data_IF_016468567647
#
_entry.id   IF_016468567647
#
_cell.length_a   1.000
_cell.length_b   1.000
_cell.length_c   1.000
_cell.angle_alpha   90.00
_cell.angle_beta   90.00
_cell.angle_gamma   90.00
#
_symmetry.space_group_name_H-M   'P 1'
#
loop_
_entity.id
_entity.type
_entity.pdbx_description
1 polymer ?
#
# COMPACT_ATOMS: atom_id res chain seq x y z
N UNK A 1 37.70 -16.64 43.42
CA UNK A 1 39.15 -16.71 42.30
C UNK A 1 38.63 -15.93 41.11
N UNK A 2 38.86 -14.19 41.12
CA UNK A 2 38.12 -13.13 40.18
C UNK A 2 38.56 -13.78 38.67
N UNK A 3 37.77 -13.42 38.16
CA UNK A 3 38.09 -12.59 36.63
C UNK A 3 37.96 -11.65 36.34
N UNK A 4 39.18 -11.01 36.14
CA UNK A 4 39.67 -9.72 35.82
C UNK A 4 39.09 -9.80 34.59
N UNK A 5 38.65 -8.55 33.76
CA UNK A 5 38.56 -7.67 32.47
C UNK A 5 39.55 -7.55 31.86
N UNK A 6 39.61 -7.49 30.49
CA UNK A 6 41.20 -6.45 29.88
C UNK A 6 40.60 -6.37 28.48
N UNK A 7 40.38 -5.18 28.00
CA UNK A 7 40.34 -4.51 27.13
C UNK A 7 41.66 -4.46 25.68
N UNK A 8 40.83 -4.45 24.75
CA UNK A 8 42.17 -4.92 23.17
C UNK A 8 43.16 -2.76 23.35
N UNK A 9 43.85 -3.26 22.79
CA UNK A 9 44.71 -2.07 22.80
C UNK A 9 44.64 -1.43 21.48
N UNK A 10 44.98 -0.05 20.83
CA UNK A 10 44.38 0.84 20.30
C UNK A 10 45.81 0.71 18.84
N UNK A 11 45.07 1.13 17.73
CA UNK A 11 46.03 1.24 16.50
C UNK A 11 46.84 2.93 16.55
N UNK A 12 48.40 2.43 16.05
CA UNK A 12 49.55 3.46 15.94
C UNK A 12 49.29 3.69 14.45
N UNK A 13 50.07 4.61 14.16
CA UNK A 13 50.71 4.93 12.74
C UNK A 13 51.92 4.74 12.02
N UNK A 14 52.14 4.85 10.73
CA UNK A 14 53.25 5.80 10.51
C UNK A 14 53.35 5.21 8.73
N UNK A 15 52.92 6.04 7.48
CA UNK A 15 53.78 7.11 6.84
C UNK A 15 55.07 6.07 6.84
N UNK A 16 55.63 6.59 5.44
CA UNK A 16 55.83 7.30 4.26
C UNK A 16 56.82 6.59 3.37
N UNK A 17 56.35 6.71 1.59
CA UNK A 17 57.15 6.79 0.68
C UNK A 17 56.96 5.51 -0.43
N UNK A 18 56.71 5.14 -1.14
CA UNK A 18 57.58 5.82 -2.59
C UNK A 18 56.76 6.24 -3.93
N UNK A 19 57.39 7.26 -4.63
CA UNK A 19 56.98 7.92 -5.96
C UNK A 19 57.15 6.93 -7.06
N UNK A 20 56.02 7.24 -7.95
CA UNK A 20 56.53 7.32 -9.59
C UNK A 20 55.41 8.30 -10.11
N UNK A 21 55.25 9.15 -11.04
CA UNK A 21 54.54 9.95 -11.97
C UNK A 21 55.09 9.33 -13.48
N UNK A 22 54.91 9.41 -14.23
CA UNK A 22 55.48 10.52 -15.57
C UNK A 22 54.68 11.39 -15.79
N UNK A 23 54.92 12.74 -16.21
CA UNK A 23 53.54 13.65 -17.45
C UNK A 23 54.29 13.67 -18.59
N UNK A 24 53.03 14.25 -19.37
CA UNK A 24 53.36 13.95 -20.65
C UNK A 24 51.95 14.80 -21.23
N UNK A 25 52.59 16.39 -21.91
CA UNK A 25 51.81 17.34 -22.52
C UNK A 25 51.78 17.35 -23.55
N UNK A 26 50.95 17.30 -24.25
CA UNK A 26 50.48 18.59 -25.01
C UNK A 26 49.92 18.29 -26.73
N UNK A 27 49.26 19.66 -27.09
CA UNK A 27 47.83 19.95 -27.25
C UNK A 27 47.32 19.89 -28.62
N UNK A 28 46.25 20.53 -28.91
CA UNK A 28 45.59 20.92 -30.28
C UNK A 28 44.29 19.62 -30.89
N UNK A 29 42.81 20.34 -31.10
CA UNK A 29 42.24 21.33 -31.45
C UNK A 29 40.61 21.44 -31.11
N UNK A 30 40.21 22.86 -31.47
CA UNK A 30 38.63 23.38 -31.86
C UNK A 30 38.35 21.91 -32.61
N UNK A 31 37.02 21.51 -31.92
CA UNK A 31 35.83 21.09 -33.14
C UNK A 31 34.83 21.91 -31.96
N UNK A 32 34.50 23.44 -32.00
CA UNK A 32 33.06 23.75 -31.81
C UNK A 32 32.17 23.03 -32.51
N UNK A 33 30.96 22.32 -31.99
CA UNK A 33 29.98 21.69 -33.08
C UNK A 33 29.22 20.57 -32.06
N UNK A 34 29.76 20.42 -30.64
CA UNK A 34 28.75 19.60 -30.28
C UNK A 34 27.55 19.89 -29.10
N UNK A 35 28.28 21.34 -28.64
CA UNK A 35 26.91 21.80 -27.40
C UNK A 35 25.88 21.67 -27.52
N UNK A 36 25.46 21.66 -28.49
CA UNK A 36 23.95 21.50 -28.57
C UNK A 36 23.06 19.73 -29.15
N UNK A 37 23.99 18.97 -28.88
CA UNK A 37 23.52 17.30 -29.01
C UNK A 37 23.40 17.32 -27.40
N UNK A 38 24.85 17.55 -26.87
CA UNK A 38 25.07 17.35 -25.35
C UNK A 38 23.60 17.80 -24.77
N UNK A 39 23.45 18.97 -24.97
CA UNK A 39 22.20 19.88 -24.00
C UNK A 39 21.01 19.13 -24.11
N UNK A 40 20.63 17.98 -25.48
CA UNK A 40 19.66 17.93 -26.39
C UNK A 40 19.37 16.56 -25.38
N UNK A 41 20.58 16.13 -25.42
CA UNK A 41 20.75 14.50 -24.38
C UNK A 41 20.11 14.87 -22.84
N UNK A 42 20.92 16.21 -22.60
CA UNK A 42 20.63 16.15 -21.24
C UNK A 42 19.39 16.10 -20.91
N UNK A 43 18.46 17.13 -21.62
CA UNK A 43 17.37 17.27 -21.35
C UNK A 43 16.28 16.06 -22.18
N UNK A 44 16.67 15.03 -22.89
CA UNK A 44 15.89 13.57 -22.88
C UNK A 44 16.05 12.74 -22.05
N UNK A 45 17.49 12.80 -21.11
CA UNK A 45 17.92 11.83 -20.34
C UNK A 45 17.67 12.18 -18.77
N UNK A 46 17.65 13.47 -18.92
CA UNK A 46 17.00 14.19 -17.12
C UNK A 46 15.94 14.96 -17.34
N UNK A 47 15.14 14.58 -16.74
CA UNK A 47 13.93 14.84 -16.23
C UNK A 47 13.88 16.52 -15.79
N UNK A 48 13.53 17.19 -16.03
CA UNK A 48 13.65 18.46 -15.20
C UNK A 48 13.13 18.49 -13.79
N UNK A 49 14.24 19.13 -12.96
CA UNK A 49 14.13 19.40 -11.68
C UNK A 49 13.03 20.20 -11.47
N UNK A 50 12.67 20.74 -11.68
CA UNK A 50 11.15 21.49 -11.44
C UNK A 50 10.09 21.01 -11.77
N UNK A 51 10.20 19.91 -12.49
CA UNK A 51 8.69 18.96 -13.14
C UNK A 51 8.62 17.43 -11.87
N UNK A 52 9.94 17.65 -10.77
CA UNK A 52 10.18 16.76 -10.25
C UNK A 52 8.42 16.86 -8.60
N UNK A 53 7.66 16.07 -8.09
CA UNK A 53 6.51 16.05 -7.17
C UNK A 53 7.14 16.70 -6.01
N UNK A 54 6.89 17.36 -5.03
CA UNK A 54 7.36 18.07 -4.12
C UNK A 54 7.65 16.64 -3.05
N UNK A 55 7.22 16.05 -3.10
CA UNK A 55 7.34 14.28 -2.10
C UNK A 55 7.17 13.41 -3.09
N UNK A 56 7.68 11.96 -3.43
CA UNK A 56 7.88 10.90 -3.87
C UNK A 56 6.31 10.38 -3.43
N UNK A 57 5.78 9.88 -4.50
CA UNK A 57 4.35 8.92 -4.16
C UNK A 57 4.78 7.91 -3.30
N UNK A 58 3.08 7.42 -2.65
CA UNK A 58 3.44 7.07 -1.72
C UNK A 58 3.46 5.13 -2.42
N UNK A 59 3.78 4.01 -1.37
CA UNK A 59 3.69 2.49 -1.86
C UNK A 59 2.25 2.79 -2.49
N UNK A 60 0.99 2.91 -1.64
CA UNK A 60 -0.13 2.78 -2.06
C UNK A 60 -0.22 3.52 -3.23
N UNK A 61 -0.12 4.86 -3.41
CA UNK A 61 -0.09 5.32 -4.79
C UNK A 61 0.55 4.52 -6.27
N UNK A 62 1.72 4.02 -5.80
CA UNK A 62 2.24 3.66 -7.12
C UNK A 62 2.77 2.21 -7.46
N UNK A 63 2.02 1.18 -6.30
CA UNK A 63 1.68 -0.22 -6.47
C UNK A 63 0.09 -0.24 -6.98
N UNK A 64 -0.62 0.39 -6.27
CA UNK A 64 -2.31 -0.01 -6.35
C UNK A 64 -2.84 1.03 -7.00
N UNK A 65 -3.80 0.71 -8.11
CA UNK A 65 -4.92 1.76 -8.68
C UNK A 65 -6.10 1.64 -7.82
N UNK A 66 -6.78 2.78 -7.31
CA UNK A 66 -7.57 2.85 -6.12
C UNK A 66 -8.93 3.01 -6.87
N UNK A 67 -10.29 1.76 -6.27
CA UNK A 67 -11.21 2.04 -6.53
C UNK A 67 -12.30 2.24 -5.35
N UNK A 68 -13.69 2.57 -5.45
CA UNK A 68 -14.72 2.71 -4.43
C UNK A 68 -15.72 1.87 -4.66
N UNK A 69 -16.67 1.32 -3.91
CA UNK A 69 -17.53 1.08 -3.92
C UNK A 69 -18.35 1.76 -2.77
N UNK A 70 -19.12 2.58 -3.52
CA UNK A 70 -19.91 3.42 -3.05
C UNK A 70 -21.58 2.79 -2.25
N UNK A 71 -22.11 2.74 -0.91
CA UNK A 71 -23.32 2.59 -0.54
C UNK A 71 -23.53 1.23 -0.85
N UNK A 72 -22.19 0.19 -0.35
CA UNK A 72 -22.57 -1.26 -0.46
C UNK A 72 -23.75 -2.26 -0.01
N UNK A 73 -24.53 -2.21 -0.46
CA UNK A 73 -25.76 -2.77 -0.36
C UNK A 73 -26.68 -1.90 0.76
N UNK A 74 -25.93 -0.83 1.59
CA UNK A 74 -26.45 0.37 2.60
C UNK A 74 -25.91 1.21 2.40
N UNK A 75 -26.84 2.96 2.25
CA UNK A 75 -26.39 3.71 2.35
C UNK A 75 -24.89 4.39 3.39
N UNK A 76 -24.08 4.84 2.82
CA UNK A 76 -22.64 5.13 3.63
C UNK A 76 -22.07 3.81 3.73
N UNK A 77 -22.48 2.87 3.80
CA UNK A 77 -21.13 1.41 4.03
C UNK A 77 -20.40 1.69 1.93
N UNK A 78 -19.37 2.75 2.84
CA UNK A 78 -18.60 3.32 1.34
C UNK A 78 -17.29 2.21 1.68
N UNK A 79 -16.67 1.50 0.58
CA UNK A 79 -15.58 0.65 1.09
C UNK A 79 -14.30 1.27 -0.66
N UNK A 80 -12.97 1.12 -0.05
CA UNK A 80 -12.32 1.29 -0.63
C UNK A 80 -11.42 -0.58 -1.53
N UNK A 81 -10.99 -0.37 -2.91
CA UNK A 81 -10.48 -1.34 -3.01
C UNK A 81 -8.89 -0.93 -4.21
N UNK A 82 -8.09 -1.64 -3.30
CA UNK A 82 -6.91 -1.30 -4.07
C UNK A 82 -6.62 -2.37 -4.91
N UNK A 83 -6.21 -2.19 -6.48
CA UNK A 83 -6.07 -3.46 -7.29
C UNK A 83 -4.33 -3.11 -7.35
N UNK A 84 -3.39 -4.25 -6.95
CA UNK A 84 -2.43 -4.69 -7.83
C UNK A 84 -2.09 -4.61 -8.83
N UNK A 85 -1.22 -4.58 -9.84
CA UNK A 85 -0.46 -5.09 -10.70
C UNK A 85 -0.75 -6.72 -11.06
N UNK A 86 -0.38 -7.60 -9.83
CA UNK A 86 -0.51 -9.10 -10.00
C UNK A 86 -2.05 -9.45 -9.26
N UNK A 87 -2.96 -8.45 -9.42
CA UNK A 87 -4.19 -9.21 -9.44
C UNK A 87 -4.85 -9.78 -8.35
N UNK A 88 -3.97 -9.09 -6.93
CA UNK A 88 -4.48 -8.56 -5.64
C UNK A 88 -5.16 -7.57 -5.40
N UNK A 89 -6.53 -7.84 -4.51
CA UNK A 89 -6.87 -6.55 -3.89
C UNK A 89 -7.47 -6.40 -3.00
N UNK A 90 -6.49 -5.37 -1.82
CA UNK A 90 -6.58 -4.87 -0.61
C UNK A 90 -8.27 -4.36 -0.71
N UNK A 91 -9.11 -4.42 0.38
CA UNK A 91 -10.21 -4.14 0.96
C UNK A 91 -9.86 -3.07 2.18
N UNK A 92 -10.56 -2.01 2.13
CA UNK A 92 -10.80 -1.28 3.63
C UNK A 92 -12.17 -0.39 3.68
N UNK A 93 -12.00 0.14 4.83
CA UNK A 93 -13.02 1.38 4.82
C UNK A 93 -12.67 2.42 4.25
N UNK A 94 -13.78 3.09 3.09
CA UNK A 94 -13.65 4.42 2.93
C UNK A 94 -13.54 5.49 3.49
N UNK A 95 -13.20 6.70 3.63
CA UNK A 95 -12.83 7.90 4.36
C UNK A 95 -14.24 8.34 5.03
N UNK A 96 -15.01 7.90 3.84
CA UNK A 96 -16.67 8.92 4.01
C UNK A 96 -17.69 7.74 4.73
N UNK A 97 -17.21 6.57 5.04
CA UNK A 97 -18.09 5.22 5.42
C UNK A 97 -18.60 5.47 7.32
N UNK A 98 -19.99 5.63 7.53
CA UNK A 98 -20.33 5.65 8.20
C UNK A 98 -19.77 5.28 9.93
N UNK A 99 -18.69 4.12 9.61
CA UNK A 99 -18.49 3.59 11.26
C UNK A 99 -17.04 4.80 11.62
N UNK A 100 -16.13 5.24 10.65
CA UNK A 100 -15.46 6.05 10.60
C UNK A 100 -16.18 7.74 10.90
N UNK A 101 -16.94 8.22 10.53
CA UNK A 101 -17.70 9.49 10.89
C UNK A 101 -18.79 9.45 12.41
N UNK A 102 -18.80 8.17 12.99
CA UNK A 102 -19.60 8.52 13.97
C UNK A 102 -18.43 8.89 15.58
N UNK A 103 -19.04 9.62 16.01
CA UNK A 103 -18.13 10.31 16.88
C UNK A 103 -17.51 9.13 18.03
N UNK A 104 -16.34 9.24 18.20
CA UNK A 104 -15.63 8.63 18.96
C UNK A 104 -15.20 7.11 18.03
N UNK A 105 -15.68 7.51 16.87
CA UNK A 105 -14.89 6.42 16.12
C UNK A 105 -15.06 4.76 16.11
N UNK A 106 -14.16 3.88 15.37
CA UNK A 106 -14.12 2.20 15.58
C UNK A 106 -13.77 1.96 16.81
N UNK A 107 -14.56 1.56 17.68
CA UNK A 107 -14.05 0.69 19.61
C UNK A 107 -13.76 -0.88 19.32
N UNK A 108 -14.45 -1.42 18.11
CA UNK A 108 -13.53 -2.76 18.02
C UNK A 108 -13.84 -3.24 16.25
N UNK A 109 -13.69 -4.63 16.08
CA UNK A 109 -13.67 -4.97 15.36
C UNK A 109 -13.28 -6.28 15.28
N UNK A 110 -14.40 -7.89 14.69
CA UNK A 110 -14.78 -8.75 15.07
C UNK A 110 -15.04 -9.45 13.49
N UNK A 111 -14.08 -10.33 13.53
CA UNK A 111 -13.87 -11.21 12.37
C UNK A 111 -14.72 -12.53 12.47
N UNK A 112 -15.82 -12.77 13.34
CA UNK A 112 -16.61 -13.55 13.24
C UNK A 112 -17.70 -13.56 12.75
N UNK A 113 -18.20 -13.51 11.63
CA UNK A 113 -19.45 -13.12 10.78
C UNK A 113 -20.67 -14.24 11.21
N UNK A 114 -20.18 -14.95 12.06
CA UNK A 114 -21.51 -16.32 12.58
C UNK A 114 -21.11 -17.23 11.96
N UNK A 115 -21.36 -17.43 10.86
CA UNK A 115 -21.11 -18.99 10.00
C UNK A 115 -19.81 -19.07 9.79
N UNK A 116 -18.75 -18.31 10.26
CA UNK A 116 -17.59 -18.97 10.50
C UNK A 116 -16.71 -17.89 10.56
N UNK A 117 -15.71 -18.26 11.49
CA UNK A 117 -14.41 -16.76 11.65
C UNK A 117 -13.13 -16.42 10.59
N UNK A 118 -13.21 -15.37 10.21
CA UNK A 118 -12.41 -15.45 9.00
C UNK A 118 -10.75 -14.96 9.45
N UNK A 119 -10.76 -14.71 10.74
CA UNK A 119 -8.93 -14.88 11.21
C UNK A 119 -8.64 -16.41 11.35
N UNK A 120 -9.07 -17.28 11.38
CA UNK A 120 -8.93 -18.90 11.45
C UNK A 120 -8.21 -19.25 9.52
N UNK A 121 -8.66 -18.37 9.34
CA UNK A 121 -8.67 -18.96 7.50
C UNK A 121 -6.70 -18.67 7.02
N UNK A 122 -6.01 -19.94 7.37
CA UNK A 122 -4.93 -19.78 7.21
C UNK A 122 -4.57 -20.81 5.75
N UNK A 123 -4.27 -20.01 4.81
CA UNK A 123 -4.24 -19.94 3.41
C UNK A 123 -2.90 -20.32 3.14
N UNK A 124 -2.75 -22.03 2.72
CA UNK A 124 -0.97 -22.42 2.31
C UNK A 124 -0.94 -22.97 1.12
N UNK A 125 0.74 -22.54 0.77
CA UNK A 125 0.74 -23.52 -0.18
C UNK A 125 0.82 -23.13 -1.64
N UNK A 126 1.27 -22.89 -2.58
CA UNK A 126 1.13 -22.74 -4.10
C UNK A 126 0.29 -22.78 -4.53
N UNK A 127 -0.76 -23.95 -4.39
CA UNK A 127 -2.05 -23.97 -4.41
C UNK A 127 -3.34 -23.71 -3.71
N UNK A 128 -3.32 -22.19 -2.69
CA UNK A 128 -4.32 -22.01 -1.65
C UNK A 128 -4.93 -22.66 -1.37
N UNK A 129 -4.23 -24.08 -0.68
CA UNK A 129 -5.55 -24.67 -0.33
C UNK A 129 -5.92 -24.11 0.88
N UNK A 130 -6.99 -24.36 1.47
CA UNK A 130 -8.47 -23.88 2.37
C UNK A 130 -8.48 -22.32 2.16
N UNK A 131 -8.15 -22.08 0.94
CA UNK A 131 -8.88 -20.41 0.88
C UNK A 131 -10.39 -20.39 0.49
N UNK A 132 -10.97 -19.30 1.69
CA UNK A 132 -12.27 -19.62 1.26
C UNK A 132 -12.62 -18.52 0.00
N UNK A 133 -13.66 -19.07 -0.99
CA UNK A 133 -14.15 -18.25 -2.20
C UNK A 133 -15.15 -17.68 -1.18
N UNK A 134 -15.65 -16.25 -1.52
CA UNK A 134 -16.05 -15.24 -0.72
C UNK A 134 -16.73 -14.35 -2.31
N UNK A 135 -18.12 -14.69 -2.17
CA UNK A 135 -19.02 -14.00 -3.24
C UNK A 135 -18.56 -11.61 -2.98
N UNK A 136 -19.11 -11.06 -3.37
CA UNK A 136 -19.41 -9.65 -3.46
C UNK A 136 -20.00 -9.19 -2.17
N UNK A 137 -20.97 -10.15 -1.78
CA UNK A 137 -22.09 -9.83 -0.68
C UNK A 137 -21.71 -10.57 0.37
N UNK A 138 -21.05 -11.16 0.56
CA UNK A 138 -20.17 -11.89 1.66
C UNK A 138 -19.31 -11.28 2.91
N UNK A 139 -20.13 -11.35 4.07
CA UNK A 139 -19.41 -10.62 5.06
C UNK A 139 -17.62 -10.87 5.49
N UNK A 140 -16.93 -9.75 5.61
CA UNK A 140 -15.82 -9.99 6.01
C UNK A 140 -15.29 -10.06 7.47
N UNK A 141 -16.27 -8.89 8.23
CA UNK A 141 -15.84 -8.20 9.64
C UNK A 141 -17.24 -7.87 9.94
N UNK A 142 -17.33 -7.40 11.20
CA UNK A 142 -18.43 -6.28 11.58
C UNK A 142 -17.24 -5.18 12.36
N UNK A 143 -17.47 -4.38 12.12
CA UNK A 143 -16.86 -3.12 12.54
C UNK A 143 -17.77 -2.48 13.50
N UNK A 144 -17.43 -2.18 15.16
CA UNK A 144 -18.57 -1.75 15.77
C UNK A 144 -17.67 -0.34 16.39
N UNK A 145 -18.58 0.42 15.97
CA UNK A 145 -18.62 2.37 16.47
C UNK A 145 -19.39 2.75 17.39
N UNK A 146 -19.19 3.65 18.54
CA UNK A 146 -20.38 3.36 19.58
C UNK A 146 -21.09 2.37 19.92
N UNK A 147 -22.49 2.64 19.53
CA UNK A 147 -23.35 1.11 19.93
C UNK A 147 -24.00 0.59 19.12
N UNK A 148 -23.28 0.95 17.53
CA UNK A 148 -23.92 0.27 16.35
C UNK A 148 -22.94 -0.67 15.62
N UNK A 149 -23.15 -1.28 15.27
CA UNK A 149 -22.08 -2.25 14.09
C UNK A 149 -22.51 -1.99 12.74
N UNK A 150 -21.47 -2.31 11.91
CA UNK A 150 -21.19 -2.28 10.17
C UNK A 150 -20.56 -3.77 9.77
N UNK A 151 -21.57 -4.14 8.96
CA UNK A 151 -21.00 -5.26 8.26
C UNK A 151 -19.77 -4.70 6.86
N UNK A 152 -18.59 -4.84 6.96
CA UNK A 152 -17.55 -4.59 5.92
C UNK A 152 -17.83 -6.16 5.26
N UNK A 153 -17.90 -5.82 3.64
CA UNK A 153 -18.59 -7.03 2.64
C UNK A 153 -17.12 -7.04 1.79
N UNK A 154 -17.13 -8.24 1.00
CA UNK A 154 -16.33 -8.37 -0.02
C UNK A 154 -15.77 -7.56 -1.13
N UNK A 155 -17.42 -6.97 -1.70
CA UNK A 155 -17.21 -6.29 -2.73
C UNK A 155 -16.59 -6.93 -4.24
N UNK A 156 -15.92 -7.78 -3.83
CA UNK A 156 -15.24 -8.41 -5.35
C UNK A 156 -15.38 -9.91 -5.09
N UNK A 157 -15.89 -10.47 -5.80
CA UNK A 157 -15.48 -12.18 -5.53
C UNK A 157 -14.35 -12.94 -5.84
N UNK A 158 -13.46 -13.24 -5.00
CA UNK A 158 -12.51 -13.90 -4.92
C UNK A 158 -11.98 -15.09 -3.92
N UNK A 159 -10.86 -15.55 -4.24
CA UNK A 159 -10.27 -16.23 -2.53
C UNK A 159 -9.31 -15.29 -1.24
N UNK A 160 -10.22 -15.14 -0.33
CA UNK A 160 -9.46 -14.78 0.90
C UNK A 160 -8.80 -15.10 0.89
N UNK A 161 -7.40 -14.19 1.36
CA UNK A 161 -5.63 -14.64 1.49
C UNK A 161 -5.38 -14.23 2.80
N UNK A 162 -6.23 -13.21 3.56
CA UNK A 162 -5.22 -12.83 4.38
C UNK A 162 -6.61 -11.91 5.07
N UNK A 163 -6.65 -11.80 6.33
CA UNK A 163 -7.45 -10.74 7.23
C UNK A 163 -6.58 -10.11 8.10
N UNK A 164 -6.39 -8.77 8.41
CA UNK A 164 -6.18 -8.00 9.07
C UNK A 164 -6.31 -8.27 11.15
N UNK A 165 -5.60 -9.40 11.32
CA UNK A 165 -5.61 -9.82 12.61
C UNK A 165 -5.35 -8.82 13.58
N UNK A 166 -4.45 -8.09 13.35
CA UNK A 166 -4.19 -6.75 14.23
C UNK A 166 -5.32 -5.89 14.58
N UNK A 167 -6.53 -5.71 13.85
CA UNK A 167 -7.53 -5.11 14.21
C UNK A 167 -8.27 -5.61 15.43
N UNK A 168 -8.60 -6.34 15.78
CA UNK A 168 -8.85 -7.68 17.00
C UNK A 168 -8.00 -6.81 18.38
N UNK A 169 -7.15 -6.60 18.16
CA UNK A 169 -6.18 -6.24 19.66
C UNK A 169 -6.29 -4.44 19.10
N UNK A 170 -6.57 -3.75 17.94
CA UNK A 170 -5.81 -2.42 17.87
C UNK A 170 -7.01 -1.74 17.10
N UNK A 171 -8.21 -1.86 17.19
CA UNK A 171 -9.06 -0.86 16.57
C UNK A 171 -8.80 0.31 15.92
N UNK A 172 -8.06 1.01 16.72
CA UNK A 172 -7.72 2.42 16.12
C UNK A 172 -7.08 2.36 15.22
N UNK A 173 -6.46 1.52 14.79
CA UNK A 173 -5.75 1.33 13.51
C UNK A 173 -6.76 2.02 11.93
N UNK A 174 -8.32 1.62 12.41
CA UNK A 174 -8.81 1.65 11.39
C UNK A 174 -8.97 3.71 11.63
N UNK A 175 -9.05 4.37 12.48
CA UNK A 175 -9.53 5.61 12.84
C UNK A 175 -8.32 6.53 12.24
N UNK A 176 -7.06 5.96 12.28
CA UNK A 176 -5.75 6.98 12.06
C UNK A 176 -5.24 6.63 10.86
N UNK A 177 -5.62 5.04 10.25
CA UNK A 177 -4.84 4.94 8.83
C UNK A 177 -5.98 3.85 8.31
N UNK A 178 -6.71 4.16 8.10
CA UNK A 178 -7.79 3.41 7.30
C UNK A 178 -7.41 2.31 5.59
N UNK A 179 -6.55 3.66 5.31
CA UNK A 179 -6.82 3.31 3.76
C UNK A 179 -5.04 2.74 3.65
N UNK A 180 -4.38 2.41 4.91
CA UNK A 180 -3.01 1.92 5.23
C UNK A 180 -2.98 0.54 5.91
N UNK A 181 -2.39 1.02 7.06
CA UNK A 181 -2.39 -0.14 8.10
C UNK A 181 -3.68 -0.47 8.55
N UNK A 182 -5.01 -0.43 8.34
CA UNK A 182 -6.30 0.16 8.84
C UNK A 182 -6.91 -1.40 7.34
N UNK A 183 -6.41 -1.95 6.67
CA UNK A 183 -7.02 -2.65 5.66
C UNK A 183 -7.46 -3.86 5.92
N UNK A 184 -9.19 -4.12 5.89
CA UNK A 184 -9.47 -5.39 6.71
C UNK A 184 -9.26 -6.56 6.16
N UNK A 185 -8.99 -7.14 4.87
CA UNK A 185 -8.56 -8.02 4.44
C UNK A 185 -8.13 -8.15 2.49
N UNK A 186 -7.25 -9.19 2.67
CA UNK A 186 -6.55 -9.45 1.03
C UNK A 186 -7.46 -10.25 -0.08
N UNK A 187 -7.96 -10.06 -1.21
CA UNK A 187 -8.64 -10.97 -1.66
C UNK A 187 -7.96 -11.17 -3.31
N UNK A 188 -8.06 -12.00 -3.23
CA UNK A 188 -7.46 -12.81 -4.87
C UNK A 188 -8.80 -12.80 -6.00
N UNK A 189 -9.19 -11.97 -6.62
CA UNK A 189 -10.38 -12.36 -7.84
C UNK A 189 -9.22 -13.07 -8.73
N UNK A 190 -10.46 -13.46 -9.61
CA UNK A 190 -10.20 -13.99 -10.83
C UNK A 190 -10.46 -13.39 -12.15
N UNK A 191 -9.48 -13.08 -12.94
CA UNK A 191 -9.47 -12.56 -13.79
C UNK A 191 -10.72 -11.91 -14.96
N UNK A 192 -11.47 -13.14 -14.91
CA UNK A 192 -12.87 -12.83 -15.58
C UNK A 192 -14.01 -12.14 -14.44
N UNK A 193 -13.50 -12.15 -13.19
CA UNK A 193 -14.66 -11.80 -12.01
C UNK A 193 -14.08 -10.12 -12.02
N UNK A 194 -13.36 -9.94 -11.65
CA UNK A 194 -13.05 -8.45 -11.91
C UNK A 194 -13.13 -7.79 -13.03
N UNK A 195 -13.02 -8.05 -14.04
CA UNK A 195 -13.62 -7.73 -15.00
C UNK A 195 -14.99 -7.29 -15.16
N UNK A 196 -15.95 -8.24 -14.26
CA UNK A 196 -17.37 -7.97 -14.27
C UNK A 196 -17.45 -7.16 -13.44
N UNK A 197 -17.30 -7.07 -12.35
CA UNK A 197 -16.98 -5.93 -11.31
C UNK A 197 -16.36 -4.40 -11.56
N UNK A 198 -15.41 -4.75 -12.40
CA UNK A 198 -14.59 -2.92 -12.58
C UNK A 198 -15.68 -1.59 -13.22
N UNK A 199 -16.50 -2.30 -13.60
CA UNK A 199 -17.46 -1.23 -14.52
C UNK A 199 -18.68 -0.65 -12.76
N UNK A 200 -18.59 -1.54 -11.92
CA UNK A 200 -19.44 -0.93 -10.84
C UNK A 200 -18.65 0.16 -10.27
N UNK A 201 -17.37 -0.25 -10.54
CA UNK A 201 -16.62 0.59 -9.41
C UNK A 201 -16.02 1.65 -9.55
N UNK A 202 -16.13 3.08 -8.82
CA UNK A 202 -15.31 4.59 -9.35
C UNK A 202 -13.93 4.38 -9.04
N UNK A 203 -14.05 5.61 -9.56
CA UNK A 203 -11.91 5.66 -9.73
C UNK A 203 -12.32 7.26 -8.95
N UNK A 204 -10.88 7.13 -8.02
CA UNK A 204 -10.81 7.88 -6.93
C UNK A 204 -11.06 9.46 -7.34
N UNK A 205 -11.28 9.90 -8.33
CA UNK A 205 -11.83 11.51 -8.89
C UNK A 205 -13.17 11.18 -8.31
N UNK A 206 -14.00 10.45 -9.32
CA UNK A 206 -15.27 10.33 -9.42
C UNK A 206 -16.13 10.01 -7.85
N UNK A 207 -15.62 9.25 -7.35
CA UNK A 207 -15.71 9.01 -5.99
C UNK A 207 -15.65 10.41 -5.01
N UNK A 208 -14.61 11.52 -5.13
CA UNK A 208 -14.47 12.27 -4.99
C UNK A 208 -15.55 13.68 -4.77
N UNK A 209 -16.11 13.00 -6.04
CA UNK A 209 -16.99 14.53 -6.92
C UNK A 209 -18.26 13.56 -6.23
N UNK A 210 -18.92 12.20 -6.04
CA UNK A 210 -20.26 12.28 -5.58
C UNK A 210 -19.61 12.18 -3.88
N UNK A 211 -18.81 12.32 -3.71
CA UNK A 211 -18.88 13.06 -1.71
C UNK A 211 -19.09 14.35 -1.57
N UNK A 212 -18.94 15.14 -2.55
CA UNK A 212 -18.52 16.70 -2.45
C UNK A 212 -16.82 16.39 -1.59
N UNK A 213 -15.73 15.67 -1.88
CA UNK A 213 -14.52 15.70 -1.00
C UNK A 213 -13.68 16.66 -2.15
N UNK A 214 -13.98 17.59 -2.85
CA UNK A 214 -13.34 18.51 -3.74
C UNK A 214 -12.80 19.64 -3.14
#
# INVERSE_FOLDING_TARGET
MEKVEEAPPPLSSCSTLQNQQPNGSSPLSNKEGGGGEDEELRRLLLPDSLNLPHTPPSATDSNFVTYFAPDFLKPGHDQYIYRHANGLCVIGLAPTHVALMEKGGVTAVDFNVGKSDRSENKVTGKRKRNAQHLEPNSALCKVFANENFYIVRCCVKGSLLEVNDRLIKQPGLLNSSADREGFIAIIMPKPADWLKIKNSLLSREDYKKLRGLC
#
